data_IF_122238167641
#
_entry.id   IF_122238167641
#
_cell.length_a   1.000
_cell.length_b   1.000
_cell.length_c   1.000
_cell.angle_alpha   90.00
_cell.angle_beta   90.00
_cell.angle_gamma   90.00
#
_symmetry.space_group_name_H-M   'P 1'
#
loop_
_entity.id
_entity.type
_entity.pdbx_description
1 polymer ?
#
# COMPACT_ATOMS: atom_id res chain seq x y z
N UNK A 1 21.43 6.63 0.50
CA UNK A 1 22.12 6.02 1.40
C UNK A 1 21.90 7.30 2.67
N UNK A 2 21.58 5.99 4.12
CA UNK A 2 21.42 6.97 5.27
C UNK A 2 20.02 7.24 5.68
N UNK A 3 19.11 6.24 4.87
CA UNK A 3 17.75 6.79 5.35
C UNK A 3 17.49 5.36 6.06
N UNK A 4 16.67 5.45 7.26
CA UNK A 4 16.45 4.59 8.60
C UNK A 4 15.77 3.36 7.50
N UNK A 5 15.61 2.52 7.61
CA UNK A 5 14.30 1.68 7.29
C UNK A 5 12.85 2.01 7.33
N UNK A 6 12.90 2.30 8.92
CA UNK A 6 11.82 2.53 9.41
C UNK A 6 11.32 3.92 8.98
N UNK A 7 12.03 4.93 8.82
CA UNK A 7 11.65 6.12 7.70
C UNK A 7 11.30 5.84 6.83
N UNK A 8 11.88 4.79 6.10
CA UNK A 8 11.51 4.25 4.46
C UNK A 8 10.25 3.64 4.37
N UNK A 9 9.97 2.67 5.24
CA UNK A 9 8.59 2.40 5.34
C UNK A 9 7.66 3.02 5.78
N UNK A 10 7.59 4.19 6.75
CA UNK A 10 6.68 4.85 7.57
C UNK A 10 6.56 6.05 6.05
N UNK A 11 7.36 6.55 5.12
CA UNK A 11 7.29 7.44 4.12
C UNK A 11 6.63 6.90 2.96
N UNK A 12 6.57 5.19 2.80
CA UNK A 12 5.77 4.68 1.56
C UNK A 12 4.38 4.57 2.26
N UNK A 13 4.23 4.23 3.32
CA UNK A 13 2.93 4.23 3.97
C UNK A 13 2.09 5.48 3.43
N UNK A 14 2.73 6.65 4.39
CA UNK A 14 1.89 7.62 4.29
C UNK A 14 1.92 8.34 3.02
N UNK A 15 2.73 8.21 1.95
CA UNK A 15 3.06 8.57 0.14
C UNK A 15 1.81 7.74 -0.51
N UNK A 16 1.33 6.60 0.07
CA UNK A 16 -0.03 5.89 -0.32
C UNK A 16 -0.90 5.85 0.57
N UNK A 17 -1.34 6.37 1.18
CA UNK A 17 -2.61 6.63 2.45
C UNK A 17 -2.82 8.26 2.10
N UNK A 18 -2.36 9.25 3.04
CA UNK A 18 -2.97 10.50 3.40
C UNK A 18 -1.61 11.17 3.62
N UNK A 19 -0.95 10.89 3.75
CA UNK A 19 0.90 11.80 4.57
C UNK A 19 1.46 12.61 3.07
N UNK A 20 1.77 13.69 3.16
CA UNK A 20 2.57 14.97 2.41
C UNK A 20 3.77 14.99 3.10
N UNK A 21 4.65 15.58 2.53
CA UNK A 21 6.05 15.74 3.38
C UNK A 21 6.14 16.99 3.98
N UNK A 22 4.89 17.43 4.44
CA UNK A 22 5.05 18.68 5.77
C UNK A 22 3.42 18.07 6.42
N UNK A 23 3.27 18.50 8.04
CA UNK A 23 2.37 18.74 8.16
C UNK A 23 1.23 19.86 8.07
N UNK A 24 -0.14 18.67 7.49
CA UNK A 24 -1.12 19.67 7.34
C UNK A 24 -2.26 19.79 8.50
N UNK A 25 -2.67 21.64 8.79
CA UNK A 25 -3.78 21.05 9.73
C UNK A 25 -5.36 20.79 9.47
N UNK A 26 -5.49 20.26 8.45
CA UNK A 26 -6.82 19.78 7.61
C UNK A 26 -6.82 18.22 7.99
N UNK A 27 -5.77 17.73 8.61
CA UNK A 27 -5.55 16.44 9.23
C UNK A 27 -6.69 15.83 10.65
N UNK A 28 -6.28 17.14 10.84
CA UNK A 28 -7.37 17.61 11.98
C UNK A 28 -9.09 17.58 11.88
N UNK A 29 -9.34 17.78 10.70
CA UNK A 29 -10.64 17.63 10.45
C UNK A 29 -11.08 16.22 10.11
N UNK A 30 -10.34 15.43 9.94
CA UNK A 30 -11.01 13.76 9.85
C UNK A 30 -10.24 13.02 10.89
N UNK A 31 -10.65 11.40 10.91
CA UNK A 31 -9.70 10.90 11.62
C UNK A 31 -8.48 10.14 11.21
N UNK A 32 -7.18 11.08 11.30
CA UNK A 32 -5.82 10.34 10.94
C UNK A 32 -5.90 8.53 11.40
N UNK A 33 -6.63 8.48 12.73
CA UNK A 33 -6.49 6.99 13.34
C UNK A 33 -7.14 5.74 12.29
N UNK A 34 -8.43 6.67 12.23
CA UNK A 34 -8.61 5.70 10.76
C UNK A 34 -8.37 5.43 9.79
N UNK A 35 -7.97 6.84 9.25
CA UNK A 35 -7.26 6.66 7.33
C UNK A 35 -6.12 6.63 7.24
N UNK A 36 -5.13 6.51 8.07
CA UNK A 36 -3.74 6.42 7.88
C UNK A 36 -3.25 4.70 7.53
N UNK A 37 -2.57 4.58 6.65
CA UNK A 37 -1.56 3.31 6.58
C UNK A 37 -0.97 3.36 7.34
N UNK A 38 -0.24 2.49 7.70
CA UNK A 38 0.79 1.91 8.78
C UNK A 38 1.83 1.01 8.10
N UNK A 39 3.02 1.16 8.50
CA UNK A 39 3.93 0.37 8.34
C UNK A 39 4.12 -0.48 9.07
N UNK A 40 3.72 -1.74 9.66
CA UNK A 40 4.21 -2.43 11.01
C UNK A 40 4.73 -3.51 11.33
N UNK A 41 5.39 -3.45 9.95
CA UNK A 41 7.01 -4.76 10.32
C UNK A 41 7.57 -4.47 9.26
N UNK A 42 9.25 -4.70 9.70
CA UNK A 42 10.33 -4.41 8.44
C UNK A 42 10.84 -5.72 8.54
N UNK A 43 11.40 -6.68 7.98
CA UNK A 43 12.96 -7.68 7.75
C UNK A 43 13.59 -7.13 6.71
N UNK A 44 14.90 -7.65 7.04
CA UNK A 44 16.05 -7.09 6.39
C UNK A 44 15.61 -8.56 5.00
N UNK A 45 16.45 -8.39 3.73
CA UNK A 45 15.71 -9.20 3.04
C UNK A 45 17.13 -10.29 3.44
N UNK A 46 17.56 -11.47 2.82
CA UNK A 46 18.67 -12.48 3.55
C UNK A 46 19.38 -12.21 1.89
N UNK A 47 20.76 -12.47 2.16
CA UNK A 47 21.48 -12.45 1.49
C UNK A 47 22.04 -10.69 0.60
N UNK A 48 21.22 -10.06 1.28
CA UNK A 48 21.31 -8.46 1.10
C UNK A 48 21.69 -7.14 1.77
N UNK A 49 22.43 -6.69 1.50
CA UNK A 49 22.77 -5.35 2.48
C UNK A 49 22.16 -4.68 3.07
N UNK A 50 21.30 -4.11 2.23
CA UNK A 50 20.63 -2.70 2.02
C UNK A 50 19.01 -2.67 1.66
N UNK A 51 18.04 -4.01 1.64
CA UNK A 51 17.19 -4.13 1.10
C UNK A 51 16.34 -4.95 2.23
N UNK A 52 14.94 -4.44 2.30
CA UNK A 52 13.98 -4.24 3.47
C UNK A 52 12.37 -5.02 2.64
N UNK A 53 11.94 -6.06 3.23
CA UNK A 53 10.42 -5.86 3.12
C UNK A 53 9.62 -5.55 4.06
N UNK A 54 9.11 -4.30 3.96
CA UNK A 54 8.30 -3.12 4.69
C UNK A 54 6.59 -3.77 4.48
N UNK A 55 6.37 -4.41 5.61
CA UNK A 55 4.50 -4.80 5.50
C UNK A 55 3.63 -3.39 5.78
N UNK A 56 3.09 -3.31 4.96
CA UNK A 56 1.70 -1.93 5.35
C UNK A 56 0.33 -2.42 5.26
N UNK A 57 -0.27 -1.88 6.12
CA UNK A 57 -1.49 -1.85 6.49
C UNK A 57 -2.43 -0.67 5.91
N UNK A 58 -3.35 -0.78 5.14
CA UNK A 58 -4.34 0.06 4.69
C UNK A 58 -5.99 -0.51 5.43
N UNK A 59 -6.17 0.37 5.88
CA UNK A 59 -7.84 0.61 5.88
C UNK A 59 -8.14 0.56 4.87
N UNK A 60 -9.82 -0.85 4.91
CA UNK A 60 -11.13 -0.90 3.94
C UNK A 60 -11.15 0.30 3.13
N UNK A 61 -11.50 1.33 4.18
CA UNK A 61 -12.30 2.35 3.21
C UNK A 61 -11.67 3.32 2.57
N UNK A 62 -10.36 3.29 2.34
CA UNK A 62 -10.16 4.10 1.65
C UNK A 62 -9.92 3.88 -0.02
N UNK A 63 -10.34 2.52 -0.11
CA UNK A 63 -10.53 2.14 -2.06
C UNK A 63 -11.50 1.77 -1.96
N UNK A 64 -11.96 2.18 -3.08
CA UNK A 64 -13.49 2.18 -3.75
C UNK A 64 -13.72 1.23 -4.06
N UNK A 65 -15.28 0.39 -3.99
CA UNK A 65 -15.38 -0.66 -4.22
C UNK A 65 -15.13 -1.15 -5.78
N UNK A 66 -15.16 -2.29 -6.50
CA UNK A 66 -15.17 -2.49 -7.81
C UNK A 66 -13.76 -1.79 -8.32
N UNK A 67 -12.78 -1.19 -8.21
CA UNK A 67 -12.05 -0.12 -8.13
C UNK A 67 -10.51 -1.01 -8.37
N UNK A 68 -10.41 -1.60 -9.29
CA UNK A 68 -8.47 -2.15 -9.49
C UNK A 68 -7.66 -0.55 -9.66
N UNK A 69 -8.08 0.42 -10.67
CA UNK A 69 -7.63 1.75 -10.99
C UNK A 69 -7.61 2.27 -9.65
N UNK A 70 -8.48 2.60 -8.37
CA UNK A 70 -8.19 3.34 -7.07
C UNK A 70 -7.57 2.26 -6.07
N UNK A 71 -7.70 1.28 -6.15
CA UNK A 71 -6.43 0.35 -5.69
C UNK A 71 -4.67 0.34 -5.95
N UNK A 72 -4.41 0.61 -7.15
CA UNK A 72 -3.37 1.14 -7.45
C UNK A 72 -2.84 2.11 -7.74
N UNK A 73 -3.76 3.30 -8.00
CA UNK A 73 -3.48 5.12 -7.88
C UNK A 73 -3.02 4.92 -6.30
N UNK A 74 -3.35 4.35 -5.23
CA UNK A 74 -3.00 4.90 -4.16
C UNK A 74 -1.68 3.62 -3.77
N UNK A 75 -1.60 2.46 -3.74
CA UNK A 75 -0.60 1.59 -3.29
C UNK A 75 0.77 1.95 -4.35
N UNK A 76 0.42 2.01 -5.68
CA UNK A 76 0.97 2.11 -5.80
C UNK A 76 1.79 3.51 -7.26
N UNK A 77 1.32 4.32 -7.17
CA UNK A 77 1.16 6.06 -7.33
C UNK A 77 2.15 6.87 -7.71
N UNK A 78 2.41 6.82 -6.67
CA UNK A 78 3.49 7.82 -6.29
C UNK A 78 5.13 7.31 -5.56
N UNK A 79 4.71 6.62 -4.35
CA UNK A 79 5.64 6.08 -4.04
C UNK A 79 7.14 5.19 -4.94
N UNK A 80 7.06 5.15 -6.14
CA UNK A 80 7.48 4.45 -6.73
C UNK A 80 9.14 5.20 -7.37
N UNK A 81 8.61 6.78 -7.01
CA UNK A 81 9.48 8.00 -7.09
C UNK A 81 10.20 8.86 -6.54
N UNK A 82 9.81 8.10 -4.82
CA UNK A 82 10.46 9.04 -3.81
C UNK A 82 11.77 9.25 -3.92
N UNK A 83 12.53 10.25 -4.10
CA UNK A 83 14.09 10.39 -3.71
C UNK A 83 14.74 9.87 -2.66
N UNK A 84 14.16 10.05 -1.70
CA UNK A 84 14.52 9.27 -0.53
C UNK A 84 14.93 6.98 -0.73
N UNK A 85 14.03 6.70 -1.87
CA UNK A 85 14.27 5.43 -1.94
C UNK A 85 15.21 5.30 -3.51
N UNK A 86 15.88 4.08 -3.31
CA UNK A 86 17.01 3.77 -4.07
C UNK A 86 16.24 3.10 -5.50
N UNK A 87 15.00 2.23 -4.91
CA UNK A 87 14.21 0.93 -5.71
C UNK A 87 13.10 1.06 -4.82
N UNK A 88 12.03 0.60 -5.59
CA UNK A 88 10.56 -0.21 -4.36
C UNK A 88 10.33 -1.12 -5.80
N UNK A 89 9.69 -1.84 -5.04
CA UNK A 89 8.99 -3.41 -5.66
C UNK A 89 7.77 -3.87 -4.86
N UNK A 90 6.45 -3.86 -5.46
CA UNK A 90 5.55 -4.22 -5.16
C UNK A 90 5.42 -5.73 -4.96
N UNK A 91 5.77 -7.11 -3.42
CA UNK A 91 5.94 -8.49 -3.98
C UNK A 91 4.51 -9.02 -3.85
N UNK A 92 3.86 -8.56 -3.23
CA UNK A 92 2.65 -8.98 -2.86
C UNK A 92 1.46 -8.19 -2.06
N UNK A 93 -0.06 -8.79 -2.30
CA UNK A 93 -1.18 -7.66 -1.60
C UNK A 93 -1.98 -9.11 -1.33
N UNK A 94 -2.17 -9.03 0.30
CA UNK A 94 -3.43 -9.75 0.93
C UNK A 94 -4.57 -8.64 0.55
N UNK A 95 -5.58 -9.15 -0.28
CA UNK A 95 -6.86 -8.65 -0.47
C UNK A 95 -7.78 -9.01 0.68
N UNK A 96 -8.73 -8.28 1.44
CA UNK A 96 -9.78 -8.91 2.54
C UNK A 96 -10.99 -9.67 1.39
N UNK A 97 -11.52 -10.21 1.87
CA UNK A 97 -12.95 -10.76 1.25
C UNK A 97 -14.16 -10.17 1.36
N UNK A 98 -14.07 -8.99 2.43
CA UNK A 98 -14.71 -7.90 2.09
C UNK A 98 -14.80 -6.86 0.95
N UNK A 99 -13.37 -6.59 0.59
CA UNK A 99 -12.79 -5.92 -1.02
C UNK A 99 -13.73 -7.00 -2.28
N UNK A 100 -12.99 -8.27 -2.43
CA UNK A 100 -12.66 -9.37 -2.96
C UNK A 100 -14.51 -8.97 -3.49
N UNK A 101 -15.41 -9.16 -2.85
CA UNK A 101 -16.58 -9.43 -3.01
C UNK A 101 -17.69 -8.45 -3.52
N UNK A 102 -16.52 -6.90 -3.80
CA UNK A 102 -17.17 -5.85 -4.40
C UNK A 102 -16.94 -6.55 -5.95
N UNK A 103 -16.01 -6.95 -6.14
CA UNK A 103 -15.75 -7.18 -7.81
C UNK A 103 -16.21 -8.62 -8.41
N UNK A 104 -16.81 -8.47 -9.99
CA UNK A 104 -17.38 -9.94 -10.17
C UNK A 104 -16.37 -11.00 -10.61
N UNK A 105 -15.06 -10.46 -10.48
CA UNK A 105 -13.95 -11.75 -10.82
C UNK A 105 -14.18 -12.23 -12.64
N UNK A 106 -13.81 -13.33 -12.67
CA UNK A 106 -14.07 -14.17 -13.65
C UNK A 106 -15.52 -14.61 -14.31
N UNK A 107 -15.99 -13.53 -15.61
CA UNK A 107 -17.24 -14.07 -15.98
C UNK A 107 -17.76 -15.45 -16.13
N UNK A 108 -16.86 -16.61 -16.56
CA UNK A 108 -17.71 -17.71 -16.62
C UNK A 108 -16.34 -18.75 -15.18
N UNK A 109 -15.44 -18.43 -15.29
CA UNK A 109 -13.96 -19.24 -14.68
C UNK A 109 -14.35 -20.68 -14.78
N UNK A 110 -12.50 -21.33 -14.71
CA UNK A 110 -12.45 -22.64 -15.43
C UNK A 110 -13.32 -24.06 -15.01
N UNK A 111 -14.15 -24.06 -14.72
CA UNK A 111 -15.34 -24.83 -14.53
C UNK A 111 -16.05 -24.59 -15.76
N UNK A 112 -16.95 -23.35 -15.98
CA UNK A 112 -17.66 -23.40 -16.84
C UNK A 112 -17.47 -23.31 -18.10
N UNK A 113 -15.62 -22.98 -18.46
CA UNK A 113 -14.56 -22.81 -19.34
C UNK A 113 -14.99 -24.29 -20.08
N UNK A 114 -14.71 -25.40 -19.23
CA UNK A 114 -14.86 -26.89 -19.45
C UNK A 114 -15.52 -26.99 -19.97
N UNK A 115 -16.77 -26.99 -19.48
CA UNK A 115 -17.92 -27.67 -19.37
C UNK A 115 -18.58 -27.21 -21.17
#
# INVERSE_FOLDING_TARGET
PGVPPEEAGAAVAAGSSTGTWTTVWTDGLTSLDRYKGRCYDIEPVPGEENQYIAYVAYPLDLFEEGSVTNLFTSIVGNVFGFKALRALRLEDLRIPPAYVKTFQGPPHGIQVERD
#
